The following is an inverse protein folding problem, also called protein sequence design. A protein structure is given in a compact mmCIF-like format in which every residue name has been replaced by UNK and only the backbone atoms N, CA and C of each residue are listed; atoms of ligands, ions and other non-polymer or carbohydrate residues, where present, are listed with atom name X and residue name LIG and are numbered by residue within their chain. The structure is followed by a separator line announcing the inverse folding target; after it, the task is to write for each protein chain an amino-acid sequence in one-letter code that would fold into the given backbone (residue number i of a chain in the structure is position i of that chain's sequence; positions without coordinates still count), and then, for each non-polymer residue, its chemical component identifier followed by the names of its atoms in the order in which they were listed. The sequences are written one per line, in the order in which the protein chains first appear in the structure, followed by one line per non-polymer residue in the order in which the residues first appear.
data_IF_952966633409
#
_entry.id   IF_952966633409
#
_cell.length_a   1.000
_cell.length_b   1.000
_cell.length_c   1.000
_cell.angle_alpha   90.00
_cell.angle_beta   90.00
_cell.angle_gamma   90.00
#
_symmetry.space_group_name_H-M   'P 1'
#
loop_
_entity.id
_entity.type
_entity.pdbx_description
1 polymer ?
#
# COMPACT_ATOMS: atom_id res chain seq x y z
N UNK A 1 -5.47 -6.39 -28.14
CA UNK A 1 -6.00 -7.76 -27.19
C UNK A 1 -6.40 -7.09 -26.02
N UNK A 2 -7.13 -7.33 -25.42
CA UNK A 2 -7.29 -6.76 -24.10
C UNK A 2 -7.18 -7.36 -22.85
N UNK A 3 -6.61 -6.88 -22.15
CA UNK A 3 -5.67 -7.60 -20.96
C UNK A 3 -6.95 -7.67 -19.79
N UNK A 4 -6.89 -9.07 -18.82
CA UNK A 4 -7.65 -8.60 -17.96
C UNK A 4 -7.75 -7.76 -17.01
N UNK A 5 -8.53 -7.09 -16.44
CA UNK A 5 -8.47 -5.89 -15.54
C UNK A 5 -8.51 -6.54 -13.90
N UNK A 6 -8.24 -7.82 -13.42
CA UNK A 6 -8.40 -8.18 -12.44
C UNK A 6 -7.02 -8.47 -11.91
N UNK A 7 -7.15 -8.09 -10.44
CA UNK A 7 -5.41 -8.35 -10.01
C UNK A 7 -4.77 -9.14 -9.27
N UNK A 8 -5.79 -10.39 -9.90
CA UNK A 8 -5.52 -11.81 -9.85
C UNK A 8 -4.88 -12.43 -10.73
N UNK A 9 -4.46 -11.53 -11.64
CA UNK A 9 -3.93 -12.20 -13.58
C UNK A 9 -2.62 -11.30 -12.86
N UNK A 10 -1.37 -11.86 -13.55
CA UNK A 10 -0.12 -11.08 -13.16
C UNK A 10 0.58 -11.49 -14.62
N UNK A 11 0.84 -10.59 -15.55
CA UNK A 11 1.67 -10.32 -16.78
C UNK A 11 2.88 -9.80 -16.50
N UNK A 12 3.94 -10.35 -17.50
CA UNK A 12 5.18 -9.66 -17.95
C UNK A 12 4.92 -8.67 -18.79
N UNK A 13 5.37 -7.76 -19.19
CA UNK A 13 5.33 -6.89 -21.00
C UNK A 13 6.20 -6.73 -21.31
N UNK A 14 6.69 -6.61 -22.58
CA UNK A 14 7.59 -5.90 -23.30
C UNK A 14 6.27 -4.54 -24.22
N UNK A 15 7.14 -3.58 -24.05
CA UNK A 15 6.44 -2.51 -24.62
C UNK A 15 6.85 -1.69 -25.55
N UNK A 16 7.03 -1.36 -27.23
CA UNK A 16 7.24 -0.39 -27.71
C UNK A 16 6.62 0.80 -27.86
N UNK A 17 6.90 1.89 -27.50
CA UNK A 17 6.21 3.83 -27.36
C UNK A 17 7.07 4.34 -28.59
N UNK A 18 6.11 4.65 -29.58
CA UNK A 18 6.49 5.59 -30.12
C UNK A 18 5.68 7.07 -30.17
N UNK A 19 6.89 7.92 -30.34
CA UNK A 19 6.78 9.19 -29.11
C UNK A 19 7.48 10.13 -30.38
N UNK A 20 6.80 11.44 -30.65
CA UNK A 20 7.65 12.57 -31.67
C UNK A 20 8.67 13.24 -30.81
N UNK A 21 9.85 13.50 -31.73
CA UNK A 21 11.33 13.92 -30.91
C UNK A 21 11.10 14.92 -30.36
N UNK A 22 11.18 14.92 -28.89
CA UNK A 22 11.62 15.86 -28.09
C UNK A 22 10.42 15.71 -27.33
N UNK A 23 9.80 14.43 -27.17
CA UNK A 23 8.68 13.93 -25.95
C UNK A 23 9.89 13.00 -25.27
N UNK A 24 9.23 12.51 -24.37
CA UNK A 24 9.84 11.21 -23.71
C UNK A 24 8.78 10.57 -22.52
N UNK A 25 9.11 9.43 -22.88
CA UNK A 25 8.07 8.15 -22.10
C UNK A 25 8.83 7.63 -21.00
N UNK A 26 8.15 7.13 -19.98
CA UNK A 26 8.17 6.77 -18.69
C UNK A 26 7.05 5.53 -18.68
N UNK A 27 7.42 4.14 -18.05
CA UNK A 27 6.94 3.36 -18.68
C UNK A 27 7.03 2.76 -16.88
N UNK A 28 6.13 1.99 -15.76
CA UNK A 28 6.33 1.03 -14.96
C UNK A 28 7.05 -0.24 -15.43
N UNK A 29 8.27 0.16 -16.04
CA UNK A 29 8.96 -0.97 -16.80
C UNK A 29 10.60 -0.42 -16.81
N UNK A 30 11.42 -1.35 -16.71
CA UNK A 30 12.73 -0.65 -17.29
C UNK A 30 13.09 -0.35 -18.53
N UNK A 31 13.40 0.60 -19.05
CA UNK A 31 13.83 1.40 -19.87
C UNK A 31 15.26 0.59 -20.65
N UNK A 32 14.46 0.49 -21.75
CA UNK A 32 16.17 -0.17 -22.81
C UNK A 32 16.25 0.60 -23.82
N UNK A 33 17.20 1.18 -24.68
CA UNK A 33 17.49 1.82 -25.38
C UNK A 33 16.83 0.97 -26.68
N UNK A 34 16.31 1.28 -27.62
CA UNK A 34 16.12 0.12 -28.82
C UNK A 34 17.14 -0.06 -29.66
N UNK A 35 17.37 -1.36 -30.23
CA UNK A 35 18.58 -1.90 -30.53
C UNK A 35 18.29 -1.99 -32.18
N UNK A 36 18.61 -0.91 -33.05
CA UNK A 36 19.08 -1.04 -34.32
C UNK A 36 18.05 0.40 -35.58
N UNK A 37 18.33 0.56 -36.70
CA UNK A 37 17.55 1.37 -36.76
C UNK A 37 16.31 0.07 -37.21
N UNK A 38 14.98 1.50 -37.04
CA UNK A 38 13.82 1.51 -37.12
C UNK A 38 13.57 0.90 -38.81
N UNK A 39 13.44 -0.41 -38.86
CA UNK A 39 13.12 -0.88 -40.11
C UNK A 39 11.37 -1.35 -40.60
N UNK A 40 10.49 -1.31 -39.75
CA UNK A 40 9.32 -0.93 -39.70
C UNK A 40 8.70 0.17 -39.98
N UNK A 41 8.21 0.51 -41.35
CA UNK A 41 7.53 1.77 -42.04
C UNK A 41 6.71 2.51 -40.95
N UNK A 42 5.23 1.38 -39.84
CA UNK A 42 4.24 1.92 -39.23
C UNK A 42 5.22 2.12 -37.99
N UNK A 43 6.45 2.49 -37.71
CA UNK A 43 6.99 2.49 -36.71
C UNK A 43 7.88 3.58 -36.67
N UNK A 44 8.12 4.05 -38.23
CA UNK A 44 9.49 4.89 -38.10
C UNK A 44 9.24 6.22 -39.40
N UNK A 45 8.61 7.44 -38.73
CA UNK A 45 8.65 8.50 -39.65
C UNK A 45 9.36 9.60 -38.69
N UNK A 46 9.81 10.47 -39.83
CA UNK A 46 10.38 11.62 -39.65
C UNK A 46 9.99 12.51 -38.64
N UNK A 47 10.58 12.33 -37.53
CA UNK A 47 11.19 13.10 -36.42
C UNK A 47 10.16 12.75 -34.69
N UNK A 48 10.01 11.30 -35.12
CA UNK A 48 9.40 10.24 -34.13
C UNK A 48 11.02 9.57 -33.39
N UNK A 49 10.86 9.42 -32.25
CA UNK A 49 11.77 8.16 -31.43
C UNK A 49 10.84 6.82 -30.98
N UNK A 50 11.48 5.77 -31.05
CA UNK A 50 11.54 4.58 -30.39
C UNK A 50 12.15 4.20 -29.23
N UNK A 51 10.79 4.07 -28.05
CA UNK A 51 11.38 3.45 -26.62
C UNK A 51 10.75 2.39 -26.59
N UNK A 52 11.62 1.09 -25.85
CA UNK A 52 11.62 0.09 -25.19
C UNK A 52 11.43 0.08 -23.54
N UNK A 53 10.50 -0.78 -23.33
CA UNK A 53 10.44 -1.28 -21.95
C UNK A 53 10.04 -2.43 -21.73
N UNK A 54 10.63 -3.26 -20.97
CA UNK A 54 10.46 -4.45 -20.31
C UNK A 54 10.10 -4.69 -18.94
N UNK A 55 8.89 -5.64 -18.45
CA UNK A 55 8.88 -5.63 -17.30
C UNK A 55 8.78 -7.14 -17.17
N UNK A 56 9.95 -7.43 -16.85
CA UNK A 56 10.74 -8.86 -16.47
C UNK A 56 9.97 -9.67 -15.38
N UNK A 57 9.15 -8.85 -14.49
CA UNK A 57 8.50 -9.34 -13.23
C UNK A 57 7.25 -9.17 -14.04
N UNK A 58 6.36 -10.52 -13.03
CA UNK A 58 4.81 -10.58 -13.09
C UNK A 58 4.09 -9.64 -12.06
N UNK A 59 3.66 -8.28 -12.87
CA UNK A 59 2.79 -7.96 -11.76
C UNK A 59 1.01 -7.62 -11.94
N UNK A 60 0.32 -7.19 -11.34
CA UNK A 60 -0.86 -6.90 -11.60
C UNK A 60 -1.21 -6.12 -12.65
N UNK A 61 -2.15 -5.98 -13.88
CA UNK A 61 -2.36 -5.28 -14.88
C UNK A 61 -3.09 -4.05 -14.29
N UNK A 62 -3.19 -3.64 -13.31
CA UNK A 62 -3.70 -1.93 -12.69
C UNK A 62 -2.51 -1.82 -12.62
N UNK A 63 -0.88 -2.22 -12.37
CA UNK A 63 0.41 -1.46 -11.92
C UNK A 63 1.02 -1.33 -13.84
N UNK A 64 0.30 -1.28 -14.42
CA UNK A 64 0.46 -1.10 -16.05
C UNK A 64 0.22 0.16 -16.14
N UNK A 65 1.18 1.45 -15.80
CA UNK A 65 1.88 3.03 -16.09
C UNK A 65 2.50 3.08 -17.19
N UNK A 66 2.18 4.21 -17.86
CA UNK A 66 2.63 4.72 -19.01
C UNK A 66 2.48 6.42 -18.95
N UNK A 67 3.79 7.33 -19.05
CA UNK A 67 3.46 8.83 -19.38
C UNK A 67 4.33 9.33 -20.30
N UNK A 68 3.68 9.88 -21.17
CA UNK A 68 4.41 10.75 -22.28
C UNK A 68 4.31 12.42 -22.35
N UNK A 69 5.27 12.71 -22.26
CA UNK A 69 5.30 14.14 -22.07
C UNK A 69 6.81 14.90 -22.04
N UNK A 70 7.00 16.20 -22.18
CA UNK A 70 8.29 17.06 -22.06
C UNK A 70 8.81 16.94 -20.44
N UNK A 71 9.23 15.59 -20.16
CA UNK A 71 9.87 14.95 -19.04
C UNK A 71 11.56 15.40 -18.79
N UNK A 72 11.61 16.12 -18.23
CA UNK A 72 13.33 16.04 -17.54
C UNK A 72 13.17 14.86 -16.62
N UNK A 73 14.51 14.56 -16.30
CA UNK A 73 14.83 13.68 -15.06
C UNK A 73 16.03 14.61 -14.39
N UNK A 74 16.49 13.98 -12.81
CA UNK A 74 17.27 13.97 -12.20
C UNK A 74 17.88 12.77 -11.23
N UNK A 75 18.94 12.56 -11.20
CA UNK A 75 19.11 11.49 -10.50
C UNK A 75 19.17 11.89 -9.16
N UNK A 76 18.02 11.02 -8.36
CA UNK A 76 18.54 11.28 -6.73
C UNK A 76 19.14 10.08 -6.09
N UNK A 77 20.35 9.03 -7.02
CA UNK A 77 20.54 8.12 -6.20
C UNK A 77 21.30 7.03 -6.87
N UNK A 78 21.77 6.43 -6.43
CA UNK A 78 22.27 4.96 -7.07
C UNK A 78 21.31 3.97 -8.29
N UNK A 79 20.15 4.13 -8.22
CA UNK A 79 19.29 3.62 -8.70
C UNK A 79 17.89 3.81 -8.65
N UNK A 80 18.02 5.46 -8.74
CA UNK A 80 16.33 6.08 -8.61
C UNK A 80 17.15 7.43 -9.32
N UNK A 81 15.62 7.81 -10.39
CA UNK A 81 15.83 8.90 -10.99
C UNK A 81 14.35 9.24 -11.26
N UNK A 82 14.09 10.34 -10.75
CA UNK A 82 13.16 10.95 -10.47
C UNK A 82 12.90 11.84 -11.80
N UNK A 83 11.39 11.63 -12.47
CA UNK A 83 10.70 12.26 -13.55
C UNK A 83 10.01 13.25 -13.13
N UNK A 84 9.73 13.98 -13.87
CA UNK A 84 8.67 15.19 -13.38
C UNK A 84 8.33 16.16 -14.62
N UNK A 85 7.14 16.51 -14.84
CA UNK A 85 6.79 17.70 -15.58
C UNK A 85 7.07 18.50 -13.98
N UNK A 86 7.00 20.18 -14.76
CA UNK A 86 6.45 20.81 -13.15
C UNK A 86 5.33 20.58 -13.00
N UNK A 87 5.68 20.57 -11.40
CA UNK A 87 4.46 20.00 -10.69
C UNK A 87 3.67 18.20 -10.95
N UNK A 88 4.12 18.11 -8.96
CA UNK A 88 3.63 16.56 -8.61
C UNK A 88 2.15 16.29 -7.75
N UNK A 89 1.58 15.63 -8.41
CA UNK A 89 1.22 14.06 -7.38
C UNK A 89 0.11 13.41 -8.17
N UNK A 90 -0.04 12.29 -7.32
CA UNK A 90 -0.77 11.17 -6.26
C UNK A 90 -0.51 9.61 -6.88
N UNK A 91 -0.96 9.02 -5.54
CA UNK A 91 -1.87 7.26 -5.92
C UNK A 91 -1.46 6.18 -5.94
N UNK A 92 -1.68 4.75 -5.23
CA UNK A 92 -2.27 4.24 -4.68
C UNK A 92 -2.04 2.83 -4.31
N UNK A 93 -3.17 1.78 -3.68
CA UNK A 93 -3.94 1.50 -3.30
C UNK A 93 -3.87 -0.22 -3.24
N UNK A 94 -4.39 -0.93 -1.81
CA UNK A 94 -4.21 -2.69 -2.08
C UNK A 94 -3.15 -3.24 -1.29
N UNK A 95 -1.79 -2.74 -1.44
CA UNK A 95 -0.76 -2.81 -0.70
C UNK A 95 -0.69 -2.44 0.84
N UNK A 96 -1.48 -1.10 0.91
CA UNK A 96 -1.81 0.11 1.87
C UNK A 96 -1.59 -0.05 3.36
N UNK A 97 -2.18 -1.73 3.83
CA UNK A 97 -1.85 -1.70 5.67
C UNK A 97 -0.16 -2.52 5.77
N UNK A 98 0.09 -3.14 4.81
CA UNK A 98 1.32 -3.58 4.76
C UNK A 98 2.29 -2.27 4.41
N UNK A 99 2.22 -1.38 3.45
CA UNK A 99 3.22 -0.48 3.31
C UNK A 99 2.85 1.09 3.90
N UNK A 100 1.44 1.33 4.91
CA UNK A 100 1.57 2.08 5.86
C UNK A 100 2.04 1.47 7.30
N UNK A 101 2.11 0.05 7.57
CA UNK A 101 3.04 -0.15 8.45
C UNK A 101 5.02 -0.01 8.03
N UNK A 102 5.29 -0.39 6.68
CA UNK A 102 6.72 -0.33 6.30
C UNK A 102 6.86 1.22 6.32
N UNK A 103 5.97 2.03 5.88
CA UNK A 103 6.57 3.81 6.10
C UNK A 103 6.74 4.45 7.43
N UNK A 104 5.50 3.56 8.04
CA UNK A 104 5.84 3.83 9.64
C UNK A 104 7.22 3.40 10.56
N UNK A 105 7.75 2.28 10.22
CA UNK A 105 8.77 1.80 10.49
C UNK A 105 9.86 2.41 9.88
N UNK A 106 9.94 2.93 8.27
CA UNK A 106 11.23 3.66 7.71
C UNK A 106 11.08 5.24 8.65
N UNK A 107 9.86 5.52 8.85
CA UNK A 107 9.66 6.51 9.72
C UNK A 107 10.68 6.68 10.99
N UNK A 108 10.45 5.61 11.08
CA UNK A 108 10.98 5.11 12.98
C UNK A 108 12.43 5.53 12.66
N UNK A 109 12.71 4.93 11.78
CA UNK A 109 14.24 4.45 11.72
C UNK A 109 15.15 5.82 11.36
N UNK A 110 14.31 6.57 10.24
CA UNK A 110 15.24 7.83 10.20
C UNK A 110 14.89 8.81 10.57
N UNK A 111 13.57 8.95 11.14
CA UNK A 111 13.15 10.34 12.15
C UNK A 111 13.20 10.13 12.99
N UNK A 112 13.13 8.89 13.93
CA UNK A 112 13.22 8.74 15.06
C UNK A 112 11.64 8.12 15.60
N UNK A 113 11.52 7.88 16.76
CA UNK A 113 10.32 6.74 17.58
C UNK A 113 9.24 7.64 17.98
N UNK A 114 9.81 9.04 18.12
CA UNK A 114 8.24 10.02 18.87
C UNK A 114 7.79 10.05 17.49
N UNK A 115 8.13 10.49 16.19
CA UNK A 115 7.58 10.68 14.98
C UNK A 115 7.09 9.72 14.53
N UNK A 116 7.50 8.41 14.34
CA UNK A 116 6.58 7.19 14.48
C UNK A 116 5.47 6.96 15.29
N UNK A 117 5.44 7.21 16.13
CA UNK A 117 4.37 7.14 17.50
C UNK A 117 3.07 8.44 17.27
N UNK A 118 3.77 9.49 16.30
CA UNK A 118 2.99 10.78 15.98
C UNK A 118 1.91 10.06 14.65
N UNK A 119 2.82 9.89 13.91
CA UNK A 119 1.99 9.63 12.60
C UNK A 119 0.86 8.29 13.07
N UNK A 120 1.31 7.44 13.79
CA UNK A 120 0.48 6.28 14.09
C UNK A 120 -0.85 7.16 14.85
N UNK A 121 -0.62 8.38 15.63
CA UNK A 121 -1.91 8.62 16.28
C UNK A 121 -2.30 9.53 15.01
N UNK A 122 -2.25 10.20 14.33
CA UNK A 122 -2.60 10.92 13.56
C UNK A 122 -3.08 10.18 12.71
N UNK A 123 -2.90 8.77 11.71
CA UNK A 123 -3.99 7.98 11.18
C UNK A 123 -4.79 7.18 12.07
N UNK A 124 -4.62 7.23 13.53
CA UNK A 124 -5.91 6.79 14.39
C UNK A 124 -6.97 7.98 14.26
N UNK A 125 -6.70 9.19 14.06
CA UNK A 125 -7.74 10.30 13.53
C UNK A 125 -8.35 10.30 13.07
N UNK A 126 -7.46 10.22 11.68
CA UNK A 126 -8.40 10.13 10.26
C UNK A 126 -9.37 8.72 10.40
N UNK A 127 -8.71 7.59 10.81
CA UNK A 127 -9.55 6.62 10.70
C UNK A 127 -10.57 6.81 11.56
N UNK A 128 -10.84 7.15 12.90
CA UNK A 128 -11.95 7.78 13.49
C UNK A 128 -12.78 8.75 12.95
N UNK A 129 -12.54 9.61 11.70
CA UNK A 129 -13.27 10.42 11.04
C UNK A 129 -13.91 10.10 9.78
N UNK A 130 -13.07 8.94 9.24
CA UNK A 130 -13.72 7.76 8.22
C UNK A 130 -14.67 7.04 9.01
N UNK A 131 -14.87 6.48 10.35
CA UNK A 131 -15.06 5.67 10.88
C UNK A 131 -16.81 6.54 10.92
N UNK A 132 -16.87 7.86 11.31
CA UNK A 132 -17.85 8.89 11.40
C UNK A 132 -18.94 8.99 9.82
N UNK A 133 -17.83 9.11 9.11
CA UNK A 133 -18.23 9.80 7.95
C UNK A 133 -18.72 7.96 7.08
N UNK A 134 -18.29 7.11 7.26
CA UNK A 134 -19.09 6.09 6.89
C UNK A 134 -20.39 5.01 7.77
N UNK A 135 -20.82 5.86 9.09
CA UNK A 135 -21.46 5.39 9.28
C UNK A 135 -22.97 4.85 9.32
N UNK A 136 -23.30 5.20 8.35
CA UNK A 136 -24.56 4.74 7.34
C UNK A 136 -24.04 3.94 6.32
N UNK A 137 -22.84 2.83 6.20
CA UNK A 137 -22.14 2.41 5.24
C UNK A 137 -21.45 1.57 5.98
N UNK A 138 -21.74 0.65 7.06
CA UNK A 138 -20.68 0.15 8.12
C UNK A 138 -20.32 -1.05 7.47
N UNK A 139 -20.65 -1.52 5.80
CA UNK A 139 -20.24 -2.06 5.14
C UNK A 139 -18.55 -2.10 4.48
N UNK A 140 -18.44 -0.72 4.47
CA UNK A 140 -17.18 -0.41 4.16
C UNK A 140 -16.11 0.05 5.18
N UNK A 141 -16.48 0.14 6.30
CA UNK A 141 -15.60 0.29 7.37
C UNK A 141 -15.05 -1.26 7.86
N UNK A 142 -15.06 -2.47 7.46
CA UNK A 142 -14.40 -3.42 7.07
C UNK A 142 -13.45 -3.58 7.19
N UNK A 143 -12.40 -3.92 7.30
CA UNK A 143 -11.06 -4.78 6.55
C UNK A 143 -11.30 -5.37 5.37
N UNK A 144 -12.19 -6.56 5.60
CA UNK A 144 -12.59 -7.53 4.05
C UNK A 144 -14.36 -6.93 4.25
N UNK A 145 -14.24 -5.91 2.84
CA UNK A 145 -15.46 -5.47 2.53
C UNK A 145 -16.28 -6.46 1.60
N UNK A 146 -17.38 -6.43 1.38
CA UNK A 146 -18.24 -7.47 0.33
C UNK A 146 -18.20 -5.71 -1.44
N UNK A 147 -17.67 -5.54 -2.44
CA UNK A 147 -17.41 -4.89 -3.46
C UNK A 147 -18.45 -5.63 -4.57
N UNK A 148 -19.02 -6.52 -4.42
CA UNK A 148 -19.98 -7.08 -5.37
C UNK A 148 -20.92 -5.61 -6.06
N UNK A 149 -20.73 -5.40 -7.29
CA UNK A 149 -21.79 -4.91 -7.87
C UNK A 149 -21.66 -3.09 -7.62
N UNK A 150 -20.29 -2.76 -7.14
CA UNK A 150 -20.31 -1.42 -6.39
C UNK A 150 -18.78 -1.00 -7.50
N UNK A 151 -18.27 0.52 -8.11
CA UNK A 151 -17.62 1.24 -8.39
C UNK A 151 -16.61 1.35 -7.77
N UNK A 152 -14.94 0.79 -7.51
CA UNK A 152 -14.12 0.52 -6.75
C UNK A 152 -13.91 2.17 -5.94
N UNK A 153 -14.22 2.80 -7.14
CA UNK A 153 -13.25 4.58 -6.97
C UNK A 153 -14.55 4.96 -5.87
N UNK A 154 -15.88 4.63 -5.80
CA UNK A 154 -16.82 5.18 -5.02
C UNK A 154 -16.60 4.59 -3.92
N UNK A 155 -16.04 3.80 -3.22
CA UNK A 155 -15.97 3.05 -2.06
C UNK A 155 -14.49 3.07 -1.56
N UNK A 156 -13.80 4.27 -2.15
CA UNK A 156 -12.21 4.30 -1.96
C UNK A 156 -11.79 5.50 -0.41
N UNK A 157 -11.37 4.66 0.59
CA UNK A 157 -11.35 5.09 2.25
C UNK A 157 -9.70 4.95 2.84
N UNK A 158 -9.75 5.77 3.47
CA UNK A 158 -8.57 5.34 4.81
C UNK A 158 -8.78 4.22 5.71
N UNK A 159 -9.62 3.49 5.54
CA UNK A 159 -9.80 2.39 6.39
C UNK A 159 -8.59 1.54 5.67
N UNK A 160 -8.34 0.79 4.87
CA UNK A 160 -7.69 -0.71 4.29
C UNK A 160 -6.45 -0.13 5.06
N UNK A 161 -6.21 1.18 4.85
CA UNK A 161 -4.84 1.84 5.34
C UNK A 161 -4.59 1.83 7.05
N UNK A 162 -5.42 2.67 7.45
CA UNK A 162 -5.14 2.50 8.64
C UNK A 162 -5.96 1.21 9.86
N UNK A 163 -6.79 0.57 9.59
CA UNK A 163 -7.45 -0.38 10.09
C UNK A 163 -6.34 -1.84 9.87
N UNK A 164 -5.85 -1.71 8.51
CA UNK A 164 -4.85 -2.52 8.17
C UNK A 164 -3.50 -2.81 8.70
N UNK A 165 -2.67 -1.08 9.09
CA UNK A 165 -2.03 -0.64 10.03
C UNK A 165 -2.42 -1.12 11.44
N UNK A 166 -3.37 -1.26 11.72
CA UNK A 166 -3.66 -1.90 13.72
C UNK A 166 -3.55 -3.10 13.62
N UNK A 167 -4.11 -3.92 12.93
CA UNK A 167 -4.07 -5.40 12.90
C UNK A 167 -2.42 -5.82 12.53
N UNK A 168 -2.07 -5.33 11.51
CA UNK A 168 -0.51 -5.68 11.61
C UNK A 168 0.42 -5.19 13.01
N UNK A 169 0.24 -4.12 13.21
CA UNK A 169 0.69 -3.61 14.39
C UNK A 169 0.73 -4.12 15.63
N UNK A 170 -0.90 -4.49 15.94
CA UNK A 170 -1.32 -5.31 17.06
C UNK A 170 -0.55 -6.90 16.95
N UNK A 171 -0.29 -7.59 15.94
CA UNK A 171 0.52 -8.80 15.81
C UNK A 171 1.79 -8.48 16.29
N UNK A 172 2.48 -7.37 16.15
CA UNK A 172 3.71 -6.98 16.27
C UNK A 172 3.98 -6.75 17.73
N UNK A 173 3.04 -6.29 18.52
CA UNK A 173 2.89 -6.34 19.54
C UNK A 173 2.83 -7.25 20.89
N UNK A 174 1.67 -8.22 19.88
CA UNK A 174 1.95 -9.78 20.84
C UNK A 174 2.96 -10.16 20.60
N UNK A 175 3.69 -10.31 19.48
CA UNK A 175 4.82 -11.75 19.10
C UNK A 175 5.99 -11.08 20.07
N UNK A 176 6.02 -10.06 19.49
CA UNK A 176 7.36 -8.79 19.81
C UNK A 176 7.86 -8.67 18.05
N UNK A 177 8.79 -7.90 18.05
CA UNK A 177 9.29 -7.10 17.03
C UNK A 177 10.02 -8.00 16.11
N UNK A 178 10.78 -9.00 16.63
CA UNK A 178 11.84 -9.81 15.88
C UNK A 178 11.26 -10.60 15.69
N UNK A 179 10.03 -11.72 15.97
CA UNK A 179 9.45 -12.89 15.35
C UNK A 179 8.62 -11.93 14.16
N UNK A 180 7.89 -10.62 14.29
CA UNK A 180 7.44 -9.99 13.60
C UNK A 180 7.67 -9.57 12.43
N UNK A 181 9.30 -9.30 12.38
CA UNK A 181 10.10 -9.11 11.28
C UNK A 181 10.77 -10.45 10.41
N UNK A 182 10.88 -11.47 11.48
CA UNK A 182 11.19 -12.86 10.70
C UNK A 182 9.67 -13.31 9.66
N UNK A 183 8.76 -13.21 10.28
CA UNK A 183 7.25 -13.43 9.75
C UNK A 183 7.12 -12.45 8.57
N UNK A 184 7.26 -11.55 8.65
CA UNK A 184 7.32 -10.58 6.83
C UNK A 184 8.07 -10.84 6.23
N UNK A 185 9.73 -11.39 6.50
CA UNK A 185 10.58 -12.13 5.68
C UNK A 185 10.11 -12.92 5.22
N UNK A 186 9.75 -13.55 5.79
CA UNK A 186 9.09 -15.54 5.11
C UNK A 186 7.75 -14.95 4.39
N UNK A 187 6.84 -13.90 4.85
CA UNK A 187 5.82 -13.59 3.85
C UNK A 187 6.23 -13.14 2.39
N UNK A 188 6.76 -11.95 2.48
CA UNK A 188 7.36 -11.54 1.60
C UNK A 188 7.84 -12.40 -0.07
N UNK A 189 9.30 -13.44 0.92
CA UNK A 189 9.75 -14.23 0.43
C UNK A 189 8.76 -15.52 -0.19
N UNK A 190 7.92 -16.08 0.58
CA UNK A 190 6.95 -17.03 -0.21
C UNK A 190 5.92 -16.19 -0.82
N UNK A 191 5.45 -14.85 -1.00
CA UNK A 191 4.60 -14.72 -1.83
C UNK A 191 4.97 -13.56 -2.80
N UNK A 192 5.61 -13.53 -2.80
CA UNK A 192 6.23 -12.37 -3.84
C UNK A 192 5.92 -13.15 -5.37
N UNK A 193 5.77 -12.08 -6.38
CA UNK A 193 5.58 -12.37 -7.37
C UNK A 193 4.36 -12.81 -7.48
N UNK A 194 3.31 -13.16 -6.52
CA UNK A 194 2.18 -14.14 -6.67
C UNK A 194 0.55 -12.84 -6.00
N UNK A 195 -0.77 -13.17 -6.51
CA UNK A 195 -1.30 -12.37 -6.02
C UNK A 195 -1.78 -12.95 -4.73
N UNK A 196 -2.54 -12.82 -3.72
CA UNK A 196 -2.96 -13.44 -2.66
C UNK A 196 -4.19 -12.50 -2.36
N UNK A 197 -4.90 -13.47 -1.52
CA UNK A 197 -6.40 -13.10 -0.64
C UNK A 197 -5.99 -13.15 0.98
N UNK A 198 -7.14 -12.33 1.46
CA UNK A 198 -7.00 -12.49 2.64
C UNK A 198 -7.24 -13.66 3.77
N UNK A 199 -7.65 -14.73 2.93
CA UNK A 199 -7.84 -16.24 3.42
C UNK A 199 -6.35 -16.92 3.69
N UNK A 200 -5.83 -17.17 2.25
CA UNK A 200 -4.50 -17.05 2.08
C UNK A 200 -3.07 -16.59 3.04
N UNK A 201 -3.48 -15.28 3.31
CA UNK A 201 -2.83 -14.49 4.35
C UNK A 201 -2.87 -14.86 5.53
N UNK A 202 -4.19 -14.92 5.97
CA UNK A 202 -4.90 -15.91 7.79
C UNK A 202 -4.12 -17.15 7.72
N UNK A 203 -4.07 -17.78 6.95
CA UNK A 203 -3.85 -19.33 6.91
C UNK A 203 -2.08 -19.51 7.25
N UNK A 204 -1.56 -18.52 6.35
CA UNK A 204 0.19 -18.07 6.21
C UNK A 204 0.66 -17.56 7.67
N UNK A 205 -0.40 -17.10 8.16
CA UNK A 205 -0.38 -16.46 9.71
C UNK A 205 -0.36 -17.21 11.04
N UNK A 206 -1.38 -18.06 10.57
CA UNK A 206 -0.97 -19.16 11.56
C UNK A 206 -0.33 -20.31 11.49
N UNK A 207 -0.20 -20.52 10.46
CA UNK A 207 1.20 -21.43 9.93
C UNK A 207 2.29 -21.22 10.33
N UNK A 208 2.40 -19.60 10.81
CA UNK A 208 4.30 -19.62 10.82
C UNK A 208 4.27 -19.11 12.36
N UNK A 209 3.03 -18.84 12.98
CA UNK A 209 2.84 -18.07 14.05
C UNK A 209 1.58 -18.68 14.90
N UNK A 210 2.09 -20.48 15.40
CA UNK A 210 0.54 -21.29 16.01
C UNK A 210 0.37 -20.26 17.71
N UNK A 211 -1.20 -20.84 17.76
CA UNK A 211 -1.85 -20.03 18.55
C UNK A 211 -2.10 -18.65 18.70
N UNK A 212 -1.94 -17.72 17.76
CA UNK A 212 -2.03 -16.68 17.16
C UNK A 212 -3.50 -16.06 17.02
N UNK A 213 -4.00 -17.08 17.03
CA UNK A 213 -5.81 -16.80 17.31
C UNK A 213 -6.22 -17.14 18.18
N UNK A 214 -5.34 -17.84 19.29
CA UNK A 214 -6.16 -17.67 20.72
C UNK A 214 -5.54 -16.40 21.27
N UNK A 215 -4.51 -15.24 21.29
CA UNK A 215 -3.84 -14.53 21.28
C UNK A 215 -4.81 -12.67 20.51
N UNK A 216 -5.52 -12.81 19.19
CA UNK A 216 -5.90 -11.93 18.72
C UNK A 216 -6.99 -12.64 17.88
N UNK A 217 -8.36 -11.88 18.35
CA UNK A 217 -9.33 -11.79 17.22
C UNK A 217 -9.00 -11.90 16.31
N UNK A 218 -9.57 -12.77 15.26
CA UNK A 218 -8.52 -12.63 13.83
C UNK A 218 -10.18 -12.92 12.62
N UNK A 219 -11.24 -13.26 13.99
CA UNK A 219 -12.55 -12.93 13.00
C UNK A 219 -12.63 -11.28 13.13
N UNK A 220 -12.57 -11.03 11.69
CA UNK A 220 -12.99 -9.72 11.51
C UNK A 220 -14.84 -9.13 12.15
N UNK A 221 -15.03 -9.60 12.70
CA UNK A 221 -16.63 -9.43 13.16
C UNK A 221 -16.64 -8.13 14.45
N UNK A 222 -17.72 -7.23 13.89
CA UNK A 222 -18.74 -6.46 14.35
C UNK A 222 -18.74 -7.15 16.16
N UNK A 223 -18.15 -6.09 17.59
CA UNK A 223 -19.03 -6.24 18.17
C UNK A 223 -18.36 -5.53 19.49
N UNK A 224 -18.69 -4.51 20.30
CA UNK A 224 -17.34 -3.51 20.80
C UNK A 224 -16.39 -2.70 20.62
N UNK A 225 -16.27 -2.05 19.36
CA UNK A 225 -15.36 -1.32 19.06
C UNK A 225 -14.75 -0.07 20.40
N UNK A 226 -15.57 0.29 20.94
CA UNK A 226 -15.41 1.34 21.99
C UNK A 226 -14.85 0.52 23.39
N UNK A 227 -15.36 -0.48 23.59
CA UNK A 227 -14.35 -1.36 24.47
C UNK A 227 -13.24 -1.99 24.44
N UNK A 228 -13.07 -2.20 22.98
CA UNK A 228 -11.77 -2.52 22.27
C UNK A 228 -10.81 -2.02 22.42
N UNK A 229 -11.27 -0.38 22.07
CA UNK A 229 -10.38 0.93 22.43
C UNK A 229 -10.00 0.82 23.26
N UNK A 230 -11.20 1.18 24.29
CA UNK A 230 -10.40 1.44 25.77
C UNK A 230 -9.93 0.56 26.68
N UNK A 231 -9.95 -0.99 25.81
CA UNK A 231 -9.00 -2.20 26.72
C UNK A 231 -7.47 -2.04 26.08
N UNK A 232 -7.10 -1.97 24.60
CA UNK A 232 -6.22 -1.79 23.78
C UNK A 232 -5.14 0.02 24.38
N UNK A 233 -6.18 0.89 24.72
CA UNK A 233 -5.59 2.35 25.62
C UNK A 233 -5.31 1.80 26.89
N UNK A 234 -6.16 1.10 27.44
CA UNK A 234 -5.60 0.47 29.06
C UNK A 234 -4.27 0.06 29.36
N UNK A 235 -4.44 -0.69 28.31
CA UNK A 235 -3.19 -1.96 28.17
C UNK A 235 -2.13 -1.42 27.38
N UNK A 236 -2.00 -0.47 26.33
CA UNK A 236 -0.62 0.47 25.87
C UNK A 236 -0.19 1.88 26.62
N UNK A 237 -1.57 2.47 27.31
CA UNK A 237 -1.39 4.38 27.52
C UNK A 237 0.76 4.15 28.49
N UNK A 238 0.59 3.01 29.41
CA UNK A 238 1.99 2.97 29.87
C UNK A 238 3.26 3.47 29.30
N UNK A 239 2.92 3.04 27.86
CA UNK A 239 3.85 3.30 26.76
C UNK A 239 4.06 4.40 26.02
N UNK A 240 3.38 4.86 26.45
CA UNK A 240 2.66 6.37 25.16
C UNK A 240 3.61 7.38 25.48
N UNK A 241 3.69 8.24 24.98
CA UNK A 241 4.42 9.80 24.54
C UNK A 241 3.55 10.58 25.46
N UNK A 242 3.49 11.36 26.69
CA UNK A 242 1.95 12.27 27.09
C UNK A 242 1.48 12.72 25.94
N UNK A 243 1.95 13.48 24.78
CA UNK A 243 1.10 14.36 24.29
C UNK A 243 -0.28 13.40 23.10
N UNK A 244 0.63 12.02 22.58
CA UNK A 244 -0.20 11.12 22.42
C UNK A 244 -1.19 10.61 23.05
N UNK A 245 -0.70 10.26 24.50
CA UNK A 245 -1.85 9.65 25.74
C UNK A 245 -3.07 11.01 25.80
N UNK A 246 -2.74 12.07 26.09
CA UNK A 246 -3.79 13.61 26.61
C UNK A 246 -4.42 13.20 24.48
N UNK A 247 -3.77 13.00 23.52
CA UNK A 247 -4.67 13.42 22.26
C UNK A 247 -5.68 11.82 22.51
N UNK A 248 -5.45 10.88 22.97
CA UNK A 248 -5.97 9.60 22.91
C UNK A 248 -7.11 10.08 23.98
N UNK A 249 -7.03 10.66 25.20
CA UNK A 249 -7.88 10.64 26.04
C UNK A 249 -9.12 12.12 25.61
N UNK A 250 -8.36 12.54 25.02
CA UNK A 250 -9.40 14.02 24.48
C UNK A 250 -10.31 13.48 23.80
N UNK A 251 -10.35 11.98 23.19
CA UNK A 251 -10.81 11.74 21.88
C UNK A 251 -11.83 10.49 22.47
N UNK A 252 -11.45 10.39 23.56
CA UNK A 252 -12.21 9.35 24.41
C UNK A 252 -13.53 10.21 24.43
N UNK A 253 -12.98 11.53 25.63
CA UNK A 253 -13.79 12.41 26.11
C UNK A 253 -15.14 12.81 25.08
N UNK A 254 -14.71 13.15 23.99
CA UNK A 254 -15.67 13.29 22.80
C UNK A 254 -16.57 12.72 22.44
N UNK A 255 -16.03 11.31 22.72
CA UNK A 255 -17.25 10.04 21.61
C UNK A 255 -17.82 9.14 22.28
N UNK A 256 -17.56 9.16 23.69
CA UNK A 256 -18.36 8.28 24.78
C UNK A 256 -18.77 9.15 25.89
#
# INVERSE_FOLDING_TARGET
MRAPSSPAWRVRFAARVNVRRGLSAVMAARWEPAAGECGDALWCAEGREVEEFVMEQPVPPYLFAFAVGELGFREVGPRTKMYSEAVPTVLDAAARGFTTYAERRIVEVVQGKERAILNIGIGWRELIKQMERLKNQMEFTKLKTNQQGMDPDDISSRVPYEKGFQFLWRIERQIGRPAFDEFLLKYIAKFKFQSIDTDMFLDFLKANIPGIEDQIDLEVRRDGEKMFARRIFSEACAGYHPIAKGVVEAIFAQNL
#
